data_IF_230753058183
#
_entry.id   IF_230753058183
#
_cell.length_a   1.000
_cell.length_b   1.000
_cell.length_c   1.000
_cell.angle_alpha   90.00
_cell.angle_beta   90.00
_cell.angle_gamma   90.00
#
_symmetry.space_group_name_H-M   'P 1'
#
loop_
_entity.id
_entity.type
_entity.pdbx_description
1 polymer ?
#
# COMPACT_ATOMS: atom_id res chain seq x y z
N UNK A 1 3.91 19.56 3.16
CA UNK A 1 4.52 19.59 1.63
C UNK A 1 3.92 21.56 1.67
N UNK A 2 5.21 22.03 1.42
CA UNK A 2 4.78 23.69 1.20
C UNK A 2 3.99 23.90 0.18
N UNK A 3 2.92 24.39 0.07
CA UNK A 3 1.98 24.90 -0.91
C UNK A 3 2.06 26.09 -1.26
N UNK A 4 1.64 26.42 -2.35
CA UNK A 4 1.36 27.73 -3.10
C UNK A 4 0.83 28.95 -1.46
N UNK A 5 0.43 28.46 -0.66
CA UNK A 5 -0.52 29.38 0.25
C UNK A 5 0.79 29.17 1.25
N UNK A 6 1.93 28.72 1.41
CA UNK A 6 3.00 28.62 2.56
C UNK A 6 3.88 29.11 1.67
N UNK A 7 3.89 29.28 0.29
CA UNK A 7 5.15 30.21 -0.39
C UNK A 7 4.93 32.14 -0.24
N UNK A 8 3.59 32.08 -0.30
CA UNK A 8 2.75 33.19 0.02
C UNK A 8 2.80 34.35 1.09
N UNK A 9 2.36 33.11 2.33
CA UNK A 9 2.36 33.04 3.60
C UNK A 9 3.85 33.34 4.07
N UNK A 10 5.62 32.98 3.48
CA UNK A 10 6.63 33.13 3.87
C UNK A 10 7.42 34.01 3.41
N UNK A 11 6.76 34.77 2.26
CA UNK A 11 7.13 36.18 1.49
C UNK A 11 6.16 37.12 1.81
N UNK A 12 5.19 37.24 2.43
CA UNK A 12 4.05 38.43 2.80
C UNK A 12 4.77 38.34 4.87
N UNK A 13 5.56 37.81 4.98
CA UNK A 13 5.99 37.94 6.54
C UNK A 13 7.28 38.83 6.38
N UNK A 14 7.91 39.16 5.38
CA UNK A 14 8.95 40.09 5.27
C UNK A 14 8.32 41.78 4.56
N UNK A 15 8.77 42.50 5.73
CA UNK A 15 7.78 43.96 5.60
C UNK A 15 8.07 44.56 4.19
N UNK A 16 6.72 45.44 3.55
CA UNK A 16 6.49 45.94 2.44
C UNK A 16 5.91 45.22 1.13
N UNK A 17 5.60 44.09 1.44
CA UNK A 17 5.57 43.10 0.20
C UNK A 17 4.10 42.95 -0.38
N UNK A 18 3.52 43.10 0.82
CA UNK A 18 1.74 42.52 0.84
C UNK A 18 1.07 43.31 -0.60
N UNK A 19 0.91 44.54 -0.64
CA UNK A 19 0.08 44.47 -1.51
C UNK A 19 0.43 44.41 -3.04
N UNK A 20 1.42 44.76 -3.68
CA UNK A 20 2.47 44.54 -4.89
C UNK A 20 2.76 43.05 -5.50
N UNK A 21 2.86 41.95 -4.18
CA UNK A 21 3.12 40.73 -5.03
C UNK A 21 1.38 39.76 -4.93
N UNK A 22 0.61 40.54 -3.88
CA UNK A 22 -1.16 39.90 -4.21
C UNK A 22 -1.05 40.68 -5.29
N UNK A 23 -1.49 41.38 -6.14
CA UNK A 23 -1.92 41.71 -6.91
C UNK A 23 -1.44 41.42 -8.69
N UNK A 24 0.10 41.18 -8.45
CA UNK A 24 1.24 40.50 -8.96
C UNK A 24 0.49 39.18 -9.37
N UNK A 25 0.75 38.28 -8.29
CA UNK A 25 0.07 36.84 -8.14
C UNK A 25 -1.36 36.84 -8.66
N UNK A 26 -2.11 37.63 -8.49
CA UNK A 26 -3.33 37.57 -9.08
C UNK A 26 -3.81 38.25 -10.01
N UNK A 27 -2.85 39.00 -10.85
CA UNK A 27 -2.52 39.04 -12.49
C UNK A 27 -2.08 37.46 -13.25
N UNK A 28 -1.03 37.23 -12.45
CA UNK A 28 -0.64 36.32 -12.86
C UNK A 28 -1.70 34.58 -12.90
N UNK A 29 -2.40 34.28 -11.90
CA UNK A 29 -3.60 33.56 -11.86
C UNK A 29 -5.09 34.22 -12.87
N UNK A 30 -5.19 35.28 -13.45
CA UNK A 30 -5.89 35.55 -14.52
C UNK A 30 -5.05 35.38 -15.52
N UNK A 31 -4.02 35.51 -15.79
CA UNK A 31 -3.56 35.36 -17.13
C UNK A 31 -3.46 33.94 -17.48
N UNK A 32 -3.08 32.86 -16.54
CA UNK A 32 -3.17 31.41 -16.51
C UNK A 32 -4.30 30.81 -16.98
N UNK A 33 -5.52 31.29 -16.51
CA UNK A 33 -6.88 30.89 -16.31
C UNK A 33 -7.46 31.40 -17.93
N UNK A 34 -6.53 32.37 -18.38
CA UNK A 34 -7.19 33.24 -20.19
C UNK A 34 -6.40 32.08 -20.92
N UNK A 35 -5.30 31.86 -20.38
CA UNK A 35 -4.75 31.07 -21.40
C UNK A 35 -4.94 29.22 -21.83
N UNK A 36 -5.05 29.02 -20.34
CA UNK A 36 -6.20 27.45 -20.56
C UNK A 36 -7.47 27.27 -21.31
N UNK A 37 -8.44 28.64 -20.99
CA UNK A 37 -9.41 28.79 -21.58
C UNK A 37 -9.46 28.83 -22.94
N UNK A 38 -8.26 29.52 -23.38
CA UNK A 38 -8.13 29.17 -25.55
C UNK A 38 -7.36 28.02 -25.89
N UNK A 39 -6.89 27.41 -24.84
CA UNK A 39 -6.63 25.88 -25.29
C UNK A 39 -7.54 24.59 -25.47
N UNK A 40 -8.81 24.92 -24.52
CA UNK A 40 -9.66 24.20 -24.29
C UNK A 40 -11.29 24.52 -24.97
N UNK A 41 -10.98 23.95 -26.15
CA UNK A 41 -12.31 24.35 -26.97
C UNK A 41 -14.00 24.34 -26.87
N UNK A 42 -14.45 23.72 -25.81
CA UNK A 42 -15.89 23.73 -24.67
C UNK A 42 -15.34 24.12 -23.74
N UNK A 43 -16.32 25.20 -23.68
CA UNK A 43 -16.61 25.79 -22.50
C UNK A 43 -17.04 25.40 -21.22
N UNK A 44 -17.67 23.86 -20.98
CA UNK A 44 -18.38 23.64 -19.80
C UNK A 44 -16.71 23.18 -19.00
N UNK A 45 -15.78 22.94 -19.24
CA UNK A 45 -14.51 22.74 -18.05
C UNK A 45 -14.08 23.81 -17.55
N UNK A 46 -14.39 24.78 -17.81
CA UNK A 46 -14.21 26.76 -17.00
C UNK A 46 -14.43 26.73 -15.86
N UNK A 47 -16.06 26.17 -14.98
CA UNK A 47 -16.10 26.28 -14.04
C UNK A 47 -15.51 25.49 -13.14
N UNK A 48 -15.24 24.24 -13.40
CA UNK A 48 -14.70 23.16 -12.56
C UNK A 48 -12.73 23.55 -12.28
N UNK A 49 -12.56 24.42 -13.16
CA UNK A 49 -11.05 25.05 -13.34
C UNK A 49 -10.51 26.02 -12.64
N UNK A 50 -11.94 26.69 -12.34
CA UNK A 50 -11.78 27.80 -11.10
C UNK A 50 -11.63 27.14 -10.07
N UNK A 51 -12.56 26.30 -9.46
CA UNK A 51 -12.34 25.80 -8.30
C UNK A 51 -11.34 25.03 -7.74
N UNK A 52 -10.66 24.34 -8.56
CA UNK A 52 -9.72 23.84 -8.26
C UNK A 52 -8.38 24.82 -8.41
N UNK A 53 -8.49 25.94 -8.93
CA UNK A 53 -7.49 27.21 -8.75
C UNK A 53 -7.63 27.54 -7.37
N UNK A 54 -8.95 27.77 -6.65
CA UNK A 54 -8.95 27.88 -5.47
C UNK A 54 -8.65 27.46 -4.15
N UNK A 55 -8.70 25.98 -4.52
CA UNK A 55 -8.40 25.38 -3.75
C UNK A 55 -6.54 25.34 -3.67
N UNK A 56 -6.25 25.79 -4.42
CA UNK A 56 -4.53 25.56 -4.75
C UNK A 56 -4.00 27.55 -4.39
N UNK A 57 -4.94 28.55 -4.75
CA UNK A 57 -4.30 30.02 -4.35
C UNK A 57 -4.87 29.87 -2.40
N UNK A 58 -5.40 29.07 -2.07
CA UNK A 58 -6.55 29.39 -0.88
C UNK A 58 -7.34 30.43 -1.21
N UNK A 59 -8.42 29.95 0.23
CA UNK A 59 -9.98 31.11 0.17
C UNK A 59 -9.61 32.00 0.29
N UNK A 60 -9.03 32.65 1.35
CA UNK A 60 -8.60 33.85 1.98
C UNK A 60 -8.14 35.09 0.58
N UNK A 61 -7.00 34.53 -0.36
CA UNK A 61 -7.11 34.82 -1.20
C UNK A 61 -7.74 35.41 -2.43
N UNK A 62 -8.63 34.03 -3.00
CA UNK A 62 -9.59 34.17 -3.54
C UNK A 62 -10.32 35.27 -3.69
N UNK A 63 -11.21 35.05 -2.06
CA UNK A 63 -12.04 36.20 -1.53
C UNK A 63 -11.80 37.70 -1.64
N UNK A 64 -10.28 37.77 -1.74
CA UNK A 64 -10.19 39.07 -1.55
C UNK A 64 -9.60 39.47 -3.31
N UNK A 65 -9.55 38.71 -3.96
CA UNK A 65 -8.84 39.65 -5.57
C UNK A 65 -10.27 38.91 -6.42
N UNK A 66 -11.00 38.11 -6.05
CA UNK A 66 -11.33 37.23 -7.16
C UNK A 66 -13.28 37.58 -6.91
N UNK A 67 -13.78 38.35 -5.83
CA UNK A 67 -14.84 38.38 -5.26
C UNK A 67 -15.91 38.28 -6.06
N UNK A 68 -15.78 38.97 -7.59
CA UNK A 68 -16.52 38.54 -8.60
C UNK A 68 -17.14 37.32 -8.73
N UNK A 69 -16.35 36.38 -8.74
CA UNK A 69 -16.42 35.10 -9.06
C UNK A 69 -17.17 34.26 -7.89
N UNK A 70 -18.62 34.17 -7.72
CA UNK A 70 -19.16 32.78 -6.86
C UNK A 70 -18.71 31.21 -7.20
N UNK A 71 -18.43 31.60 -6.20
CA UNK A 71 -17.82 29.34 -5.80
C UNK A 71 -18.98 28.81 -6.12
N UNK A 72 -19.01 27.89 -6.58
CA UNK A 72 -19.59 26.59 -6.86
C UNK A 72 -19.06 25.58 -5.74
N UNK A 73 -18.80 25.26 -5.07
CA UNK A 73 -18.12 23.90 -4.15
C UNK A 73 -19.10 22.81 -4.82
N UNK A 74 -19.99 22.66 -4.72
CA UNK A 74 -21.16 21.48 -5.55
C UNK A 74 -19.80 20.64 -6.90
N UNK A 75 -19.50 21.69 -7.68
CA UNK A 75 -18.82 21.02 -8.67
C UNK A 75 -17.44 20.21 -8.69
N UNK A 76 -16.93 20.48 -7.16
CA UNK A 76 -16.03 19.34 -6.47
C UNK A 76 -16.48 18.35 -6.00
N UNK A 77 -18.01 18.52 -5.72
CA UNK A 77 -18.64 17.37 -5.08
C UNK A 77 -19.19 16.40 -6.38
N UNK A 78 -18.79 16.91 -7.77
CA UNK A 78 -19.34 15.93 -8.56
C UNK A 78 -18.50 14.52 -8.61
N UNK A 79 -19.67 13.17 -8.56
CA UNK A 79 -19.38 11.83 -8.13
C UNK A 79 -18.66 11.19 -9.07
N UNK A 80 -17.40 12.17 -9.94
CA UNK A 80 -16.47 11.54 -11.04
C UNK A 80 -15.41 12.17 -10.79
N UNK A 81 -14.93 12.94 -9.66
CA UNK A 81 -14.08 13.51 -8.73
C UNK A 81 -13.51 12.69 -7.83
N UNK A 82 -13.45 12.16 -7.27
CA UNK A 82 -12.65 11.08 -6.52
C UNK A 82 -11.76 12.01 -5.90
N UNK A 83 -11.80 11.75 -4.34
CA UNK A 83 -10.74 12.88 -3.60
C UNK A 83 -9.45 12.94 -4.08
N UNK A 84 -8.92 11.91 -4.14
CA UNK A 84 -7.39 11.58 -4.73
C UNK A 84 -7.26 12.10 -6.25
N UNK A 85 -8.05 12.11 -7.24
CA UNK A 85 -7.99 12.56 -8.58
C UNK A 85 -8.29 14.34 -8.43
N UNK A 86 -9.08 15.07 -7.26
CA UNK A 86 -8.58 16.54 -6.73
C UNK A 86 -7.46 16.64 -6.01
N UNK A 87 -6.85 16.22 -5.56
CA UNK A 87 -5.44 16.22 -5.05
C UNK A 87 -4.72 16.45 -6.14
N UNK A 88 -4.44 15.33 -7.12
CA UNK A 88 -3.66 15.19 -8.03
C UNK A 88 -3.94 16.40 -8.98
N UNK A 89 -5.05 16.78 -9.37
CA UNK A 89 -5.42 17.82 -10.19
C UNK A 89 -4.75 18.71 -9.83
N UNK A 90 -5.13 19.21 -8.06
CA UNK A 90 -5.01 20.44 -7.38
C UNK A 90 -3.38 20.69 -7.81
N UNK A 91 -2.36 19.71 -7.46
CA UNK A 91 -0.95 19.50 -7.78
C UNK A 91 -0.67 19.28 -9.00
N UNK A 92 -1.57 19.23 -9.93
CA UNK A 92 -0.70 19.11 -11.46
C UNK A 92 -1.11 20.89 -11.91
N UNK A 93 -2.24 21.63 -11.67
CA UNK A 93 -2.38 22.55 -11.85
C UNK A 93 -1.87 23.52 -10.95
N UNK A 94 -1.65 23.58 -9.16
CA UNK A 94 -0.10 23.99 -8.50
C UNK A 94 1.14 24.09 -9.12
N UNK A 95 1.69 22.85 -9.84
CA UNK A 95 3.08 23.16 -10.97
C UNK A 95 2.59 23.43 -12.28
N UNK A 96 2.06 23.96 -12.54
CA UNK A 96 1.44 24.46 -13.98
C UNK A 96 1.76 26.16 -13.77
N UNK A 97 0.60 26.06 -12.61
CA UNK A 97 0.25 27.75 -12.21
C UNK A 97 1.76 28.48 -11.41
N UNK A 98 2.64 27.90 -10.90
CA UNK A 98 4.13 28.49 -10.89
C UNK A 98 5.25 28.20 -11.85
N UNK A 99 4.82 27.25 -12.63
CA UNK A 99 5.76 27.78 -13.79
C UNK A 99 5.55 28.29 -14.36
N UNK A 100 4.07 29.18 -14.99
CA UNK A 100 3.94 29.98 -15.45
C UNK A 100 4.13 31.50 -14.74
N UNK A 101 3.43 31.61 -13.46
CA UNK A 101 4.21 32.35 -12.77
C UNK A 101 5.85 32.85 -12.74
N UNK A 102 6.37 31.72 -12.45
CA UNK A 102 7.98 31.88 -12.68
C UNK A 102 8.50 32.86 -14.04
N UNK A 103 7.84 32.20 -14.97
CA UNK A 103 8.12 32.81 -15.96
C UNK A 103 7.70 34.25 -16.51
N UNK A 104 6.27 34.49 -15.78
CA UNK A 104 5.84 35.77 -16.19
C UNK A 104 6.25 36.88 -14.62
N UNK A 105 6.45 36.76 -13.70
CA UNK A 105 7.29 37.22 -12.59
C UNK A 105 8.67 37.49 -13.14
N UNK A 106 9.44 36.74 -13.53
CA UNK A 106 11.70 36.53 -13.32
C UNK A 106 11.49 37.84 -14.44
N UNK A 107 10.05 38.84 -15.32
CA UNK A 107 10.98 39.77 -16.09
C UNK A 107 10.45 40.84 -15.48
N UNK A 108 9.79 41.40 -14.29
CA UNK A 108 10.20 42.05 -13.37
C UNK A 108 11.12 42.24 -12.15
N UNK A 109 12.28 42.62 -12.07
CA UNK A 109 13.65 42.71 -11.43
C UNK A 109 12.79 42.90 -9.40
N UNK A 110 12.02 43.14 -9.40
CA UNK A 110 11.35 43.80 -8.29
C UNK A 110 10.56 42.41 -7.24
N UNK A 111 10.85 41.27 -8.09
CA UNK A 111 9.76 40.05 -7.45
C UNK A 111 11.06 38.99 -7.82
N UNK A 112 11.63 39.13 -8.01
CA UNK A 112 13.20 37.75 -8.43
C UNK A 112 13.37 36.91 -6.84
N UNK A 113 12.56 37.88 -5.81
CA UNK A 113 12.72 36.71 -4.29
C UNK A 113 12.14 36.15 -4.33
N UNK A 114 10.66 36.37 -5.06
CA UNK A 114 9.12 35.07 -5.55
C UNK A 114 9.67 34.25 -5.77
N UNK A 115 9.86 34.79 -7.30
CA UNK A 115 10.66 33.67 -8.31
C UNK A 115 11.90 32.56 -7.60
N UNK A 116 12.31 32.84 -6.87
CA UNK A 116 13.27 32.24 -6.12
C UNK A 116 12.97 31.38 -5.48
N UNK A 117 11.49 31.63 -4.82
CA UNK A 117 11.25 30.81 -3.52
C UNK A 117 10.25 29.90 -4.39
N UNK A 118 9.91 29.95 -5.12
CA UNK A 118 8.69 29.33 -6.37
C UNK A 118 9.44 28.21 -7.23
N UNK A 119 11.21 28.89 -7.32
CA UNK A 119 11.89 27.45 -7.46
C UNK A 119 12.38 26.84 -6.76
N UNK A 120 12.71 27.06 -5.76
CA UNK A 120 12.85 26.53 -4.61
C UNK A 120 11.90 25.09 -4.48
N UNK A 121 10.62 25.85 -4.64
CA UNK A 121 9.63 24.76 -4.21
C UNK A 121 9.35 23.68 -5.34
N UNK A 122 9.53 24.39 -6.88
CA UNK A 122 8.80 23.39 -8.12
C UNK A 122 10.51 22.48 -8.12
N UNK A 123 11.59 22.83 -7.44
CA UNK A 123 12.99 22.12 -7.57
C UNK A 123 12.54 21.14 -6.31
N UNK A 124 12.28 21.20 -5.22
CA UNK A 124 11.99 20.65 -4.17
C UNK A 124 10.82 19.46 -4.87
N UNK A 125 10.51 19.51 -5.88
CA UNK A 125 8.93 18.63 -6.66
C UNK A 125 9.11 18.39 -8.04
N UNK A 126 10.53 17.72 -8.55
CA UNK A 126 10.46 17.66 -9.85
C UNK A 126 9.94 15.96 -10.32
N UNK A 127 8.68 15.60 -10.32
CA UNK A 127 8.37 14.11 -10.78
C UNK A 127 8.92 13.12 -9.49
N UNK A 128 8.08 13.38 -8.45
CA UNK A 128 8.41 12.43 -7.28
C UNK A 128 7.96 11.26 -7.05
N UNK A 129 8.45 9.93 -7.59
CA UNK A 129 7.96 8.74 -7.03
C UNK A 129 9.53 7.92 -6.47
N UNK A 130 10.86 8.53 -7.15
CA UNK A 130 11.95 8.68 -6.13
C UNK A 130 12.48 9.45 -4.52
N UNK A 131 12.06 10.99 -5.01
CA UNK A 131 12.72 11.29 -4.00
C UNK A 131 12.08 11.40 -2.58
N UNK A 132 10.68 11.34 -2.64
CA UNK A 132 9.54 11.02 -1.49
C UNK A 132 9.97 10.45 -0.58
N UNK A 133 10.73 9.12 -1.14
CA UNK A 133 10.66 8.14 -0.30
C UNK A 133 11.94 8.15 0.83
N UNK A 134 12.90 8.98 0.54
CA UNK A 134 14.53 8.85 0.90
C UNK A 134 13.77 10.08 2.10
N UNK A 135 13.25 10.97 2.08
CA UNK A 135 12.72 12.21 2.45
C UNK A 135 11.49 11.89 4.16
N UNK A 136 11.17 10.71 3.57
CA UNK A 136 9.59 9.85 4.67
C UNK A 136 11.01 9.49 5.34
N UNK A 137 11.57 8.36 4.62
CA UNK A 137 12.67 7.74 5.61
C UNK A 137 13.15 8.27 6.89
N UNK A 138 13.94 9.42 6.57
CA UNK A 138 14.73 9.69 7.43
C UNK A 138 13.68 10.76 8.42
N UNK A 139 12.54 11.07 8.27
CA UNK A 139 11.58 11.44 9.25
C UNK A 139 10.77 10.41 10.08
N UNK A 140 10.48 9.38 9.88
CA UNK A 140 9.99 7.88 10.35
C UNK A 140 10.49 7.53 11.32
N UNK A 141 11.85 7.10 11.00
CA UNK A 141 13.17 6.47 11.62
C UNK A 141 13.56 6.96 12.69
N UNK A 142 13.29 8.39 13.01
CA UNK A 142 13.61 9.10 14.02
C UNK A 142 12.65 8.84 15.34
N UNK A 143 11.48 7.98 15.41
CA UNK A 143 10.14 8.05 16.19
C UNK A 143 10.28 6.78 16.82
N UNK A 144 11.32 5.75 16.03
CA UNK A 144 11.20 4.66 16.60
C UNK A 144 12.62 3.92 17.38
N UNK A 145 13.01 4.10 18.47
CA UNK A 145 14.00 3.96 19.41
C UNK A 145 14.27 2.56 19.20
N UNK A 146 15.48 2.38 18.34
CA UNK A 146 16.58 2.22 18.76
C UNK A 146 17.40 2.75 17.80
N UNK A 147 18.92 3.22 17.96
CA UNK A 147 20.11 3.72 17.23
C UNK A 147 20.21 3.23 15.96
N UNK A 148 19.68 3.76 14.73
CA UNK A 148 20.26 3.20 14.11
C UNK A 148 21.09 4.80 12.88
N UNK A 149 22.34 4.28 12.36
CA UNK A 149 23.29 5.43 12.26
C UNK A 149 22.72 5.03 10.62
N UNK A 150 21.58 5.39 10.13
CA UNK A 150 20.65 5.70 8.73
C UNK A 150 21.29 7.27 8.09
N UNK A 151 21.75 7.64 9.44
CA UNK A 151 21.67 9.48 8.82
C UNK A 151 22.90 9.31 8.20
N UNK A 152 24.08 8.77 8.13
CA UNK A 152 25.13 8.88 7.76
C UNK A 152 26.04 8.08 6.41
N UNK A 153 24.66 7.44 5.57
CA UNK A 153 25.38 7.04 4.36
C UNK A 153 24.02 7.95 2.85
N UNK A 154 23.01 8.49 3.44
CA UNK A 154 22.10 9.00 2.63
C UNK A 154 22.48 10.35 2.56
N UNK A 155 23.10 11.23 3.65
CA UNK A 155 23.94 12.29 3.32
C UNK A 155 25.04 12.50 2.71
N UNK A 156 25.29 12.72 1.22
CA UNK A 156 26.37 13.51 1.05
C UNK A 156 26.68 13.53 -0.62
N UNK A 157 25.79 12.62 -1.31
CA UNK A 157 25.50 13.49 -2.87
C UNK A 157 23.80 13.90 -3.05
N UNK A 158 23.66 14.99 -3.28
CA UNK A 158 23.26 15.74 -4.30
C UNK A 158 22.40 15.05 -5.32
N UNK A 159 21.18 14.63 -5.57
CA UNK A 159 20.85 14.15 -6.37
C UNK A 159 20.71 14.74 -7.91
N UNK A 160 21.46 15.84 -7.90
CA UNK A 160 21.14 16.69 -8.70
C UNK A 160 22.88 17.18 -9.22
N UNK A 161 23.21 16.52 -8.91
CA UNK A 161 24.68 16.63 -9.87
C UNK A 161 25.08 15.38 -10.36
N UNK A 162 25.64 15.46 -11.49
CA UNK A 162 26.26 15.04 -12.46
C UNK A 162 26.63 13.09 -12.74
N UNK A 163 25.71 12.59 -13.46
CA UNK A 163 26.24 11.50 -13.97
C UNK A 163 25.60 12.05 -15.01
N UNK A 164 26.76 11.54 -16.59
CA UNK A 164 26.38 11.38 -17.96
C UNK A 164 26.35 10.44 -18.77
N UNK A 165 25.81 9.24 -17.45
CA UNK A 165 26.06 7.68 -18.35
C UNK A 165 24.67 7.08 -16.79
N UNK A 166 24.00 6.79 -17.64
CA UNK A 166 22.99 5.74 -17.52
C UNK A 166 23.33 4.28 -16.63
N UNK A 167 24.23 3.84 -16.73
CA UNK A 167 24.67 2.58 -16.07
C UNK A 167 25.03 2.58 -14.80
N UNK A 168 25.96 3.93 -14.32
CA UNK A 168 26.42 4.26 -13.15
C UNK A 168 25.24 4.44 -12.12
N UNK A 169 23.93 5.35 -12.44
CA UNK A 169 23.19 5.61 -12.17
C UNK A 169 22.08 4.32 -11.62
N UNK A 170 22.00 3.75 -12.40
CA UNK A 170 21.21 2.24 -12.45
C UNK A 170 21.92 1.24 -11.41
N UNK A 171 23.35 1.35 -11.50
CA UNK A 171 24.04 0.46 -10.75
C UNK A 171 24.43 1.26 -9.24
N UNK A 172 24.05 2.39 -8.90
CA UNK A 172 24.42 3.05 -7.73
C UNK A 172 22.88 2.89 -7.15
N UNK A 173 21.48 3.37 -7.77
CA UNK A 173 20.34 2.91 -7.00
C UNK A 173 20.09 1.16 -6.87
N UNK A 174 20.87 0.55 -7.47
CA UNK A 174 20.99 -0.74 -6.92
C UNK A 174 21.57 -0.94 -6.06
N UNK A 175 22.49 -0.48 -5.62
CA UNK A 175 23.35 -1.02 -4.99
C UNK A 175 22.71 -0.25 -3.40
N UNK A 176 22.09 1.44 -3.25
CA UNK A 176 21.37 2.03 -2.22
C UNK A 176 20.30 1.26 -2.02
N UNK A 177 18.99 0.55 -3.22
CA UNK A 177 18.55 -0.22 -2.75
C UNK A 177 18.41 -1.85 -2.25
N UNK A 178 19.58 -2.19 -2.61
CA UNK A 178 19.80 -3.45 -1.33
C UNK A 178 20.20 -3.45 -0.33
N UNK A 179 20.70 -2.18 0.43
CA UNK A 179 21.40 -1.71 1.26
C UNK A 179 20.31 -1.72 2.04
N UNK A 180 19.38 -0.65 1.45
CA UNK A 180 17.68 -0.53 2.18
C UNK A 180 16.85 -1.68 2.43
N UNK A 181 16.95 -2.69 1.54
CA UNK A 181 16.16 -4.08 1.39
C UNK A 181 17.11 -4.92 2.91
N UNK A 182 17.81 -5.01 2.65
CA UNK A 182 19.53 -5.59 3.53
C UNK A 182 18.90 -4.93 5.31
N UNK A 183 19.13 -3.86 5.36
CA UNK A 183 18.39 -2.96 6.45
C UNK A 183 16.85 -3.10 7.08
N UNK A 184 16.22 -3.25 6.31
CA UNK A 184 14.88 -4.02 6.40
C UNK A 184 15.17 -5.38 6.96
N UNK A 185 15.68 -6.34 6.96
CA UNK A 185 15.47 -7.75 7.56
C UNK A 185 15.51 -7.97 8.91
N UNK A 186 14.86 -8.72 9.02
CA UNK A 186 14.77 -8.99 10.38
C UNK A 186 13.92 -7.51 11.35
N UNK A 187 13.51 -6.95 10.66
CA UNK A 187 12.97 -5.86 11.29
C UNK A 187 11.34 -5.89 11.01
N UNK A 188 10.21 -5.43 12.32
CA UNK A 188 8.90 -4.57 11.80
C UNK A 188 8.88 -3.41 10.92
N UNK A 189 8.23 -3.38 9.86
CA UNK A 189 8.72 -2.05 8.96
C UNK A 189 7.59 -0.88 9.41
N UNK A 190 7.85 0.47 8.76
CA UNK A 190 6.64 1.18 9.08
C UNK A 190 5.59 1.00 7.89
N UNK A 191 4.55 1.70 7.91
CA UNK A 191 3.34 1.31 6.56
C UNK A 191 4.03 2.13 5.51
N UNK A 192 5.26 3.35 5.12
CA UNK A 192 5.51 3.81 4.11
C UNK A 192 6.49 2.35 3.55
N UNK A 193 7.90 1.65 4.30
CA UNK A 193 8.28 0.98 4.37
C UNK A 193 7.74 -0.30 3.20
N UNK A 194 6.62 -0.48 4.03
CA UNK A 194 5.74 -1.81 3.42
C UNK A 194 4.83 -1.85 2.55
N UNK A 195 4.27 -0.90 2.22
CA UNK A 195 4.18 -0.23 0.47
C UNK A 195 5.00 -0.16 -0.21
N UNK A 196 6.19 0.15 0.12
CA UNK A 196 7.86 0.76 -0.80
C UNK A 196 7.53 -1.39 -0.81
N UNK A 197 8.07 -1.82 -0.83
CA UNK A 197 8.40 -3.27 -0.52
C UNK A 197 7.23 -4.27 -1.27
N UNK A 198 5.74 -3.89 -1.07
CA UNK A 198 4.61 -4.32 -1.67
C UNK A 198 4.93 -3.78 -2.93
N UNK A 199 5.11 -2.50 -3.47
CA UNK A 199 4.48 -2.00 -4.49
C UNK A 199 5.73 -2.98 -5.52
N UNK A 200 7.18 -2.51 -4.81
CA UNK A 200 8.05 -3.14 -5.47
C UNK A 200 8.19 -4.79 -6.34
N UNK A 201 7.58 -5.43 -5.11
CA UNK A 201 6.96 -6.89 -5.39
C UNK A 201 5.82 -7.10 -6.15
N UNK A 202 4.68 -6.31 -6.16
CA UNK A 202 3.23 -6.68 -6.87
C UNK A 202 2.92 -5.78 -7.79
N UNK A 203 3.76 -4.82 -7.84
CA UNK A 203 3.49 -3.96 -9.26
C UNK A 203 3.80 -4.22 -10.05
N UNK A 204 3.17 -4.26 -11.41
CA UNK A 204 3.70 -4.40 -12.63
C UNK A 204 3.07 -3.96 -13.65
N UNK A 205 3.46 -2.75 -14.45
CA UNK A 205 3.00 -1.94 -15.48
C UNK A 205 1.77 -3.08 -16.48
N UNK A 206 2.53 -4.13 -16.97
CA UNK A 206 2.01 -4.75 -17.97
C UNK A 206 0.73 -5.46 -17.32
N UNK A 207 1.03 -6.24 -15.88
CA UNK A 207 -0.26 -6.51 -15.75
C UNK A 207 -1.20 -5.73 -15.41
N UNK A 208 -0.88 -4.30 -14.41
CA UNK A 208 -1.94 -3.00 -14.81
C UNK A 208 -2.59 -3.10 -16.04
N UNK A 209 -1.76 -2.81 -17.04
CA UNK A 209 -2.92 -2.65 -18.38
C UNK A 209 -3.45 -3.67 -18.96
N UNK A 210 -3.47 -4.60 -18.55
CA UNK A 210 -4.02 -6.23 -18.60
C UNK A 210 -5.06 -5.71 -17.98
N UNK A 211 -5.36 -5.84 -16.62
CA UNK A 211 -6.68 -5.61 -15.86
C UNK A 211 -7.22 -4.24 -16.28
N UNK A 212 -6.79 -3.29 -16.31
CA UNK A 212 -7.55 -2.19 -17.33
C UNK A 212 -8.37 -2.40 -17.86
N UNK A 213 -8.04 -3.01 -19.12
CA UNK A 213 -8.52 -3.39 -20.36
C UNK A 213 -9.44 -4.69 -20.07
N UNK A 214 -9.42 -4.71 -19.05
CA UNK A 214 -10.31 -5.79 -18.70
C UNK A 214 -11.35 -5.49 -17.90
N UNK A 215 -11.32 -4.16 -16.94
CA UNK A 215 -12.24 -3.65 -16.34
C UNK A 215 -13.29 -3.18 -17.16
N UNK A 216 -12.27 -2.06 -18.52
CA UNK A 216 -13.14 -1.74 -19.55
C UNK A 216 -14.09 -3.10 -20.43
N UNK A 217 -13.60 -3.76 -20.78
CA UNK A 217 -14.48 -5.45 -21.30
C UNK A 217 -15.19 -5.38 -20.40
N UNK A 218 -15.34 -5.71 -18.91
CA UNK A 218 -16.50 -6.13 -18.44
C UNK A 218 -17.20 -5.19 -18.08
N UNK A 219 -17.18 -3.66 -17.84
CA UNK A 219 -17.90 -3.01 -17.81
C UNK A 219 -18.59 -2.68 -19.35
N UNK A 220 -18.15 -3.03 -20.13
CA UNK A 220 -19.34 -2.87 -21.99
C UNK A 220 -20.16 -4.30 -22.03
N UNK A 221 -19.60 -4.92 -21.20
CA UNK A 221 -20.13 -6.25 -20.97
C UNK A 221 -21.31 -6.56 -19.94
N UNK A 222 -21.48 -6.04 -19.04
CA UNK A 222 -22.06 -5.97 -17.79
C UNK A 222 -23.30 -5.23 -17.56
N UNK A 223 -23.60 -4.20 -18.40
CA UNK A 223 -24.45 -3.47 -19.23
C UNK A 223 -26.12 -5.23 -19.66
N UNK A 224 -25.27 -6.00 -19.86
CA UNK A 224 -25.81 -6.96 -20.46
C UNK A 224 -26.17 -8.48 -19.79
N UNK A 225 -25.00 -8.34 -19.02
CA UNK A 225 -25.46 -9.54 -17.57
C UNK A 225 -25.38 -8.79 -15.91
N UNK A 226 -26.65 -8.90 -15.67
CA UNK A 226 -27.02 -8.62 -14.24
C UNK A 226 -26.91 -9.15 -13.29
N UNK A 227 -26.50 -10.40 -13.30
CA UNK A 227 -27.03 -11.64 -12.62
C UNK A 227 -26.24 -12.71 -12.43
N UNK A 228 -24.91 -11.81 -12.43
CA UNK A 228 -23.78 -13.21 -11.53
C UNK A 228 -23.25 -12.82 -10.39
N UNK A 229 -23.77 -13.76 -8.93
CA UNK A 229 -23.21 -14.49 -7.99
C UNK A 229 -23.14 -13.64 -7.08
N UNK A 230 -23.81 -12.79 -6.10
CA UNK A 230 -23.54 -11.81 -5.44
C UNK A 230 -23.02 -13.01 -4.11
N UNK A 231 -23.30 -13.47 -3.87
CA UNK A 231 -23.77 -14.83 -2.51
C UNK A 231 -22.04 -15.31 -2.37
N UNK A 232 -21.55 -15.56 -2.41
CA UNK A 232 -20.05 -16.01 -2.33
C UNK A 232 -19.03 -15.08 -2.00
N UNK A 233 -19.18 -13.70 -2.71
CA UNK A 233 -18.52 -12.69 -2.43
C UNK A 233 -18.64 -11.83 -1.16
N UNK A 234 -20.05 -12.12 -0.96
CA UNK A 234 -20.98 -11.29 0.22
C UNK A 234 -20.21 -12.13 1.27
N UNK A 235 -20.41 -13.84 0.93
CA UNK A 235 -20.02 -14.83 2.41
C UNK A 235 -18.30 -14.24 2.66
N UNK A 236 -17.35 -14.81 1.78
CA UNK A 236 -16.15 -14.35 2.13
C UNK A 236 -15.74 -13.09 2.46
N UNK A 237 -16.08 -12.13 2.12
CA UNK A 237 -15.78 -10.53 2.51
C UNK A 237 -16.23 -10.53 4.21
N UNK A 238 -17.10 -11.21 4.24
CA UNK A 238 -18.22 -10.81 5.35
C UNK A 238 -17.24 -11.60 6.72
N UNK A 239 -16.83 -13.00 6.17
CA UNK A 239 -15.98 -13.69 7.06
C UNK A 239 -14.53 -12.88 7.40
N UNK A 240 -14.00 -12.73 6.25
CA UNK A 240 -12.59 -12.02 6.32
C UNK A 240 -12.81 -10.76 7.25
N UNK A 241 -13.89 -9.55 7.53
CA UNK A 241 -14.04 -8.45 7.76
C UNK A 241 -14.13 -9.43 9.65
N UNK A 242 -14.90 -10.14 9.80
CA UNK A 242 -15.25 -10.85 11.16
C UNK A 242 -13.91 -10.60 11.91
N UNK A 243 -12.63 -11.66 11.09
CA UNK A 243 -11.46 -11.83 11.39
C UNK A 243 -10.75 -10.35 11.75
N UNK A 244 -10.92 -9.69 10.43
CA UNK A 244 -9.91 -8.39 10.91
C UNK A 244 -10.37 -7.76 12.18
N UNK A 245 -11.59 -7.32 12.36
CA UNK A 245 -12.44 -6.98 13.77
C UNK A 245 -12.05 -7.08 14.98
N UNK A 246 -11.57 -8.85 14.56
CA UNK A 246 -10.87 -8.92 16.26
C UNK A 246 -9.48 -8.61 16.73
N UNK A 247 -8.89 -7.55 15.37
CA UNK A 247 -7.44 -7.16 15.28
C UNK A 247 -7.80 -5.56 15.94
N UNK A 248 -9.03 -4.85 16.09
CA UNK A 248 -9.35 -3.54 15.95
C UNK A 248 -8.79 -2.44 16.69
N UNK A 249 -8.25 -2.67 17.98
CA UNK A 249 -7.10 -2.21 18.37
C UNK A 249 -5.81 -2.01 17.57
N UNK A 250 -5.40 -3.17 17.02
CA UNK A 250 -4.50 -2.72 15.96
C UNK A 250 -4.31 -2.18 14.65
N UNK A 251 -5.78 -1.71 14.29
CA UNK A 251 -5.78 -1.05 13.06
C UNK A 251 -6.32 0.03 12.94
N UNK A 252 -6.99 0.76 13.98
CA UNK A 252 -7.63 2.52 14.22
C UNK A 252 -8.90 2.54 13.86
N UNK A 253 -9.29 3.81 13.58
CA UNK A 253 -10.21 4.33 12.90
C UNK A 253 -10.26 3.79 11.52
N UNK A 254 -10.63 2.78 11.09
CA UNK A 254 -10.42 2.66 9.55
C UNK A 254 -11.96 2.16 8.95
N UNK A 255 -11.98 3.05 7.61
CA UNK A 255 -13.64 2.93 7.32
C UNK A 255 -13.55 1.29 6.86
N UNK A 256 -13.93 0.50 7.74
CA UNK A 256 -14.07 -0.73 7.01
C UNK A 256 -15.24 -0.36 6.07
N UNK A 257 -16.46 -0.27 5.95
CA UNK A 257 -17.34 0.04 4.60
C UNK A 257 -16.71 0.39 3.20
N UNK A 258 -15.68 1.08 3.36
CA UNK A 258 -15.25 1.67 2.14
C UNK A 258 -14.63 0.43 1.26
N UNK A 259 -13.45 -0.39 2.84
CA UNK A 259 -12.64 -1.77 2.31
C UNK A 259 -13.61 -2.44 1.81
N UNK A 260 -14.58 -2.93 2.96
CA UNK A 260 -15.77 -4.13 2.11
C UNK A 260 -16.08 -4.02 0.91
N UNK A 261 -16.55 -2.61 0.92
CA UNK A 261 -17.47 -2.10 -0.99
C UNK A 261 -15.95 -2.63 -1.77
N UNK A 262 -14.80 -2.07 -1.50
CA UNK A 262 -13.50 -2.08 -2.46
C UNK A 262 -13.43 -3.57 -2.44
N UNK A 263 -13.32 -4.47 -1.46
CA UNK A 263 -12.68 -5.79 -1.44
C UNK A 263 -14.06 -6.32 -2.46
N UNK A 264 -15.25 -6.25 -2.63
CA UNK A 264 -16.22 -7.14 -3.03
C UNK A 264 -15.94 -6.84 -4.97
N UNK A 265 -15.44 -5.43 -4.90
CA UNK A 265 -15.42 -5.39 -6.37
C UNK A 265 -14.01 -5.64 -7.05
N UNK A 266 -13.06 -5.59 -6.31
CA UNK A 266 -11.78 -6.93 -6.88
C UNK A 266 -12.61 -8.24 -6.82
N UNK A 267 -13.01 -8.58 -5.95
CA UNK A 267 -13.02 -10.17 -5.98
C UNK A 267 -14.07 -10.65 -7.03
N UNK A 268 -15.15 -10.03 -7.51
CA UNK A 268 -16.23 -9.49 -8.27
C UNK A 268 -14.92 -9.51 -10.15
N UNK A 269 -14.26 -8.57 -9.86
CA UNK A 269 -13.68 -8.74 -11.10
C UNK A 269 -12.16 -9.54 -11.55
N UNK A 270 -11.63 -9.99 -10.46
CA UNK A 270 -10.94 -11.36 -10.53
C UNK A 270 -11.51 -12.32 -10.67
N UNK A 271 -12.93 -13.02 -10.29
CA UNK A 271 -13.62 -13.76 -10.51
C UNK A 271 -14.35 -13.93 -12.10
N UNK A 272 -14.56 -12.98 -12.69
CA UNK A 272 -14.89 -12.52 -14.12
C UNK A 272 -13.59 -12.85 -14.47
N UNK A 273 -12.75 -11.99 -14.52
CA UNK A 273 -11.82 -12.30 -15.30
C UNK A 273 -10.77 -13.85 -15.52
N UNK A 274 -11.45 -14.61 -14.64
CA UNK A 274 -10.75 -16.03 -14.35
C UNK A 274 -11.48 -16.97 -14.76
N UNK A 275 -12.46 -16.66 -14.59
CA UNK A 275 -14.08 -17.56 -14.37
C UNK A 275 -13.93 -18.83 -13.04
N UNK A 276 -12.91 -18.11 -12.21
CA UNK A 276 -12.99 -19.26 -10.97
C UNK A 276 -13.51 -17.92 -9.44
N UNK A 277 -14.39 -19.19 -8.53
CA UNK A 277 -14.57 -18.57 -7.25
C UNK A 277 -13.31 -18.84 -6.41
N UNK A 278 -12.81 -17.39 -6.18
CA UNK A 278 -11.38 -17.95 -4.95
C UNK A 278 -11.53 -17.01 -3.68
N UNK A 279 -12.70 -17.39 -3.27
CA UNK A 279 -12.64 -17.28 -1.70
C UNK A 279 -11.64 -17.12 -0.65
N UNK A 280 -10.81 -17.38 -0.96
CA UNK A 280 -9.41 -17.21 -0.09
C UNK A 280 -8.80 -16.37 -0.05
N UNK A 281 -9.15 -15.56 -1.01
CA UNK A 281 -8.19 -14.62 -1.14
C UNK A 281 -8.69 -13.28 -1.27
N UNK A 282 -9.80 -13.00 -0.03
CA UNK A 282 -10.43 -12.13 0.80
C UNK A 282 -9.58 -11.37 1.59
N UNK A 283 -8.96 -12.72 2.74
CA UNK A 283 -7.80 -11.95 3.07
C UNK A 283 -7.03 -11.06 3.25
N UNK A 284 -6.09 -11.76 2.04
CA UNK A 284 -4.91 -11.55 1.37
C UNK A 284 -4.95 -10.29 0.71
N UNK A 285 -6.23 -9.90 0.23
CA UNK A 285 -6.68 -8.93 -0.29
C UNK A 285 -6.96 -7.64 0.47
N UNK A 286 -7.90 -8.43 1.35
CA UNK A 286 -7.74 -6.87 2.81
C UNK A 286 -6.48 -6.28 3.66
N UNK A 287 -5.62 -7.44 3.11
CA UNK A 287 -4.05 -6.76 4.11
C UNK A 287 -3.54 -5.96 2.98
N UNK A 288 -3.37 -5.64 1.37
CA UNK A 288 -3.51 -5.33 1.02
C UNK A 288 -4.24 -3.79 0.95
N UNK A 289 -5.55 -4.16 0.90
CA UNK A 289 -6.19 -2.72 1.25
C UNK A 289 -6.21 -2.16 2.45
N UNK A 290 -5.37 -2.50 3.57
CA UNK A 290 -5.21 -2.40 4.70
C UNK A 290 -3.81 -0.78 4.51
N UNK A 291 -3.11 -1.79 3.88
CA UNK A 291 -1.67 -0.49 3.44
C UNK A 291 -2.08 0.32 2.20
N UNK A 292 -2.99 -0.45 1.22
CA UNK A 292 -3.43 0.71 0.20
C UNK A 292 -4.75 1.36 -0.12
N UNK A 293 -5.82 1.75 0.66
CA UNK A 293 -7.01 2.22 0.81
C UNK A 293 -7.52 2.72 -0.35
N UNK A 294 -6.51 3.56 -0.77
CA UNK A 294 -7.03 4.71 -2.07
C UNK A 294 -6.91 4.06 -3.21
N UNK A 295 -6.04 2.72 -3.17
CA UNK A 295 -5.24 2.41 -4.76
C UNK A 295 -6.80 2.05 -5.51
N UNK A 296 -6.32 2.50 -6.72
CA UNK A 296 -7.24 1.89 -7.84
C UNK A 296 -7.22 0.45 -7.90
N UNK A 297 -8.72 0.60 -8.20
CA UNK A 297 -9.52 -1.46 -8.78
C UNK A 297 -8.50 -2.19 -9.50
N UNK A 298 -7.75 -1.47 -10.65
CA UNK A 298 -6.47 -2.29 -11.42
C UNK A 298 -5.69 -2.22 -11.07
N UNK A 299 -5.04 -1.40 -10.12
CA UNK A 299 -3.78 -1.74 -9.30
C UNK A 299 -3.45 -2.72 -8.09
N UNK A 300 -4.88 -2.85 -7.60
CA UNK A 300 -5.41 -4.15 -6.58
C UNK A 300 -5.39 -5.08 -7.30
N UNK A 301 -6.11 -5.71 -8.32
CA UNK A 301 -6.41 -6.25 -9.18
C UNK A 301 -4.87 -7.08 -9.48
N UNK A 302 -3.99 -6.44 -10.14
CA UNK A 302 -2.73 -6.39 -10.69
C UNK A 302 -2.04 -7.34 -9.44
N UNK A 303 -2.19 -5.80 -8.60
CA UNK A 303 -1.23 -7.26 -7.67
C UNK A 303 -1.86 -7.91 -6.74
N UNK A 304 -3.48 -8.06 -6.62
CA UNK A 304 -3.90 -9.62 -5.97
C UNK A 304 -3.25 -10.82 -7.25
N UNK A 305 -3.52 -10.57 -8.30
CA UNK A 305 -2.62 -11.74 -9.50
C UNK A 305 -1.97 -11.94 -8.96
N UNK A 306 -0.90 -10.72 -8.94
CA UNK A 306 0.88 -10.86 -8.71
C UNK A 306 0.92 -12.27 -7.49
N UNK A 307 0.10 -11.27 -6.52
CA UNK A 307 0.03 -12.18 -5.21
C UNK A 307 -0.47 -13.60 -5.38
N UNK A 308 -1.16 -14.09 -6.14
CA UNK A 308 -1.85 -15.53 -6.48
C UNK A 308 -0.31 -16.29 -7.59
N UNK A 309 0.09 -15.60 -8.58
CA UNK A 309 1.45 -16.08 -8.63
C UNK A 309 2.68 -16.38 -7.45
N UNK A 310 2.92 -15.46 -6.66
CA UNK A 310 3.76 -15.67 -5.75
C UNK A 310 3.91 -16.41 -4.68
N UNK A 311 2.36 -16.67 -4.08
CA UNK A 311 2.04 -17.70 -3.29
C UNK A 311 2.10 -19.28 -3.82
N UNK A 312 1.71 -20.05 -2.82
CA UNK A 312 1.97 -21.42 -3.17
C UNK A 312 0.97 -21.83 -3.78
N UNK A 313 0.11 -22.28 -4.89
CA UNK A 313 -0.96 -22.26 -5.67
C UNK A 313 -1.97 -23.44 -4.55
N UNK A 314 -3.12 -23.15 -4.85
CA UNK A 314 -4.29 -24.00 -4.00
C UNK A 314 -3.94 -25.59 -4.28
N UNK A 315 -3.77 -25.89 -5.44
CA UNK A 315 -3.24 -27.10 -6.47
C UNK A 315 -1.94 -27.85 -5.34
N UNK A 316 -1.22 -26.68 -4.55
CA UNK A 316 -0.16 -27.14 -4.10
C UNK A 316 -0.37 -27.06 -2.64
N UNK A 317 -1.65 -26.20 -1.80
CA UNK A 317 -1.84 -26.50 -0.68
C UNK A 317 -1.29 -27.37 0.61
N UNK A 318 -1.43 -28.42 0.10
CA UNK A 318 -1.48 -29.94 0.60
C UNK A 318 -0.10 -30.25 0.70
N UNK A 319 0.53 -30.19 -0.13
CA UNK A 319 2.64 -30.14 -0.56
C UNK A 319 3.04 -29.74 0.37
N UNK A 320 2.48 -28.13 0.47
CA UNK A 320 3.22 -27.09 1.06
C UNK A 320 3.08 -27.23 2.59
N UNK A 321 1.70 -27.83 3.40
CA UNK A 321 1.50 -28.40 4.86
C UNK A 321 2.30 -29.08 4.97
N UNK A 322 2.33 -30.51 4.14
CA UNK A 322 3.31 -31.30 4.30
C UNK A 322 4.53 -31.14 4.56
N UNK A 323 5.17 -30.96 3.34
CA UNK A 323 6.28 -29.99 4.07
C UNK A 323 6.71 -29.10 5.11
N UNK A 324 5.81 -28.38 5.64
CA UNK A 324 5.82 -27.48 6.68
C UNK A 324 5.85 -28.59 7.78
N UNK A 325 5.14 -29.41 8.00
CA UNK A 325 4.79 -30.35 8.85
C UNK A 325 6.10 -31.10 8.98
N UNK A 326 6.32 -31.60 8.02
CA UNK A 326 8.50 -32.04 8.21
C UNK A 326 9.17 -31.48 8.72
N UNK A 327 9.36 -30.34 8.55
CA UNK A 327 10.07 -29.32 9.18
C UNK A 327 9.79 -28.76 10.57
N UNK A 328 8.93 -29.13 11.23
CA UNK A 328 7.91 -28.72 12.79
C UNK A 328 8.80 -29.98 13.19
N UNK A 329 8.84 -31.20 12.65
CA UNK A 329 8.84 -32.73 13.13
C UNK A 329 10.62 -32.87 13.15
N UNK A 330 11.34 -31.54 12.42
CA UNK A 330 12.40 -31.76 12.41
C UNK A 330 13.47 -30.56 13.50
N UNK A 331 12.42 -29.47 13.62
CA UNK A 331 12.58 -28.45 14.41
C UNK A 331 11.94 -28.84 16.24
N UNK A 332 11.07 -29.51 15.99
CA UNK A 332 10.28 -29.56 17.63
C UNK A 332 9.92 -30.81 17.35
N UNK A 333 10.75 -31.72 17.31
CA UNK A 333 10.29 -33.19 17.71
C UNK A 333 9.11 -33.82 18.80
N UNK A 334 9.32 -33.60 20.15
CA UNK A 334 8.74 -33.57 20.94
C UNK A 334 7.43 -32.91 20.69
N UNK A 335 7.01 -31.74 20.25
CA UNK A 335 5.94 -31.14 20.14
C UNK A 335 5.04 -31.89 18.87
N UNK A 336 6.17 -32.51 18.03
CA UNK A 336 5.13 -32.90 16.68
C UNK A 336 4.84 -34.73 17.41
N UNK A 337 5.26 -35.15 18.16
CA UNK A 337 5.44 -36.57 19.05
C UNK A 337 4.19 -36.04 19.34
N UNK A 338 3.63 -35.09 20.44
CA UNK A 338 2.54 -34.99 21.24
C UNK A 338 1.63 -34.39 20.43
N UNK A 339 1.26 -34.00 19.02
CA UNK A 339 -0.06 -33.62 17.96
C UNK A 339 0.02 -34.94 18.10
N UNK A 340 0.95 -35.80 17.04
CA UNK A 340 0.65 -37.07 16.27
C UNK A 340 -0.19 -38.03 17.27
N UNK A 341 0.38 -38.12 18.70
CA UNK A 341 -0.28 -38.74 19.87
C UNK A 341 -2.00 -38.51 19.98
N UNK A 342 -2.09 -37.44 20.30
CA UNK A 342 -3.68 -36.76 20.67
C UNK A 342 -4.49 -37.77 18.63
N UNK A 343 -3.55 -37.27 17.72
CA UNK A 343 -4.77 -38.02 16.83
C UNK A 343 -4.57 -39.28 16.58
N UNK A 344 -3.88 -40.45 17.13
CA UNK A 344 -4.02 -41.52 17.12
C UNK A 344 -4.97 -42.00 17.79
N UNK A 345 -4.48 -41.07 19.09
CA UNK A 345 -5.70 -41.57 20.18
C UNK A 345 -6.96 -41.79 20.19
N UNK A 346 -7.15 -40.59 19.39
CA UNK A 346 -8.64 -40.46 18.77
C UNK A 346 -9.52 -40.91 17.63
N UNK A 347 -8.24 -41.88 16.76
CA UNK A 347 -8.44 -42.25 15.66
C UNK A 347 -8.58 -43.85 16.12
N UNK A 348 -7.77 -44.19 17.69
CA UNK A 348 -8.23 -45.67 17.66
C UNK A 348 -9.25 -45.44 18.41
N UNK A 349 -10.09 -44.13 18.95
CA UNK A 349 -11.44 -44.55 19.92
C UNK A 349 -12.93 -44.19 18.83
N UNK A 350 -12.31 -44.67 17.31
CA UNK A 350 -12.95 -44.57 16.25
C UNK A 350 -14.52 -43.77 16.19
N UNK A 351 -13.85 -42.82 16.62
CA UNK A 351 -14.85 -41.27 16.44
C UNK A 351 -14.70 -41.33 14.70
N UNK A 352 -15.66 -40.74 14.23
CA UNK A 352 -15.52 -39.94 12.96
C UNK A 352 -14.48 -38.75 12.82
N UNK A 353 -13.25 -39.09 12.10
CA UNK A 353 -11.77 -38.47 12.64
C UNK A 353 -12.31 -37.14 10.80
N UNK A 354 -12.28 -36.00 11.43
CA UNK A 354 -12.09 -35.31 10.36
C UNK A 354 -10.76 -35.00 9.99
N UNK A 355 -9.55 -35.25 10.58
CA UNK A 355 -8.14 -34.88 10.17
C UNK A 355 -7.69 -36.39 10.57
N UNK A 356 -7.16 -36.69 10.01
CA UNK A 356 -6.59 -38.44 9.58
C UNK A 356 -4.88 -37.73 10.11
N UNK A 357 -4.33 -36.48 9.40
CA UNK A 357 -2.84 -36.19 9.25
C UNK A 357 -2.58 -34.99 10.05
N UNK A 358 -1.62 -34.74 10.95
CA UNK A 358 -1.22 -33.52 11.53
C UNK A 358 -1.17 -32.46 10.83
N UNK A 359 -0.74 -32.17 9.22
CA UNK A 359 -0.62 -31.88 8.11
C UNK A 359 -2.09 -30.69 8.22
N UNK A 360 -2.72 -31.58 8.04
CA UNK A 360 -4.21 -31.47 7.62
C UNK A 360 -4.65 -29.53 8.74
N UNK A 361 -4.27 -29.55 10.06
CA UNK A 361 -4.03 -28.58 10.65
C UNK A 361 -3.88 -27.32 10.36
N UNK A 362 -2.42 -27.29 9.30
CA UNK A 362 -1.79 -26.39 8.78
C UNK A 362 -2.61 -26.05 7.56
N UNK A 363 -3.51 -26.42 6.77
CA UNK A 363 -3.71 -25.94 5.42
C UNK A 363 -4.09 -24.51 5.29
N UNK A 364 -4.96 -24.00 6.20
CA UNK A 364 -5.51 -22.37 6.49
C UNK A 364 -4.35 -21.56 6.39
N UNK A 365 -2.98 -22.25 7.25
CA UNK A 365 -2.07 -21.09 6.84
C UNK A 365 -1.36 -20.71 6.04
N UNK A 366 -1.23 -21.90 4.83
CA UNK A 366 -0.97 -22.18 3.27
C UNK A 366 -2.02 -21.02 2.85
N UNK A 367 -3.44 -21.61 2.61
CA UNK A 367 -4.56 -20.66 1.82
C UNK A 367 -4.54 -19.43 2.09
N UNK A 368 -4.20 -19.01 3.93
CA UNK A 368 -4.40 -17.39 3.86
C UNK A 368 -3.31 -16.72 3.66
N UNK A 369 -2.06 -17.84 3.76
CA UNK A 369 -0.84 -16.73 3.77
C UNK A 369 -0.89 -16.46 5.12
N UNK A 370 -1.17 -17.09 6.04
CA UNK A 370 -1.27 -16.68 7.27
C UNK A 370 -2.38 -15.66 7.95
N UNK A 371 -2.55 -14.71 7.34
CA UNK A 371 -3.84 -13.82 7.54
C UNK A 371 -5.11 -14.13 8.55
N UNK A 372 -5.06 -15.10 8.72
CA UNK A 372 -6.48 -15.70 9.16
C UNK A 372 -6.29 -16.17 10.52
N UNK A 373 -4.53 -16.52 10.39
CA UNK A 373 -4.27 -17.54 11.61
C UNK A 373 -3.06 -17.13 12.68
N UNK A 374 -2.56 -15.86 12.50
CA UNK A 374 -2.19 -14.65 13.44
C UNK A 374 -2.46 -13.17 13.33
N UNK A 375 -1.74 -13.06 14.63
CA UNK A 375 -2.25 -10.82 14.13
C UNK A 375 -1.93 -10.17 13.05
N UNK A 376 -2.67 -9.19 12.81
CA UNK A 376 -2.48 -8.69 11.34
C UNK A 376 -0.59 -7.93 11.19
N UNK A 377 -0.49 -7.44 12.25
CA UNK A 377 1.34 -7.14 12.00
C UNK A 377 2.02 -8.42 12.59
N UNK A 378 1.36 -9.27 12.62
CA UNK A 378 2.65 -10.50 12.54
C UNK A 378 2.91 -10.97 11.17
N UNK A 379 1.46 -11.22 10.26
CA UNK A 379 1.26 -11.29 9.26
C UNK A 379 1.99 -10.24 8.07
N UNK A 380 2.06 -9.19 8.34
CA UNK A 380 3.00 -8.32 7.22
C UNK A 380 3.99 -8.39 7.88
N UNK A 381 4.67 -8.73 8.92
CA UNK A 381 6.05 -9.25 9.14
C UNK A 381 6.50 -10.25 8.37
N UNK A 382 5.73 -11.12 8.75
CA UNK A 382 6.25 -12.36 7.68
C UNK A 382 6.30 -12.24 6.31
N UNK A 383 5.26 -11.35 6.02
CA UNK A 383 5.14 -10.83 4.46
C UNK A 383 6.07 -10.41 3.70
N UNK A 384 6.77 -9.21 5.08
CA UNK A 384 7.82 -8.32 4.26
C UNK A 384 8.64 -9.34 4.45
N UNK A 385 9.15 -9.86 5.44
CA UNK A 385 10.32 -10.80 5.61
C UNK A 385 10.79 -11.57 4.49
N UNK A 386 9.65 -12.49 4.12
CA UNK A 386 9.39 -13.22 2.65
C UNK A 386 9.91 -13.21 1.15
N UNK A 387 9.33 -11.09 1.38
CA UNK A 387 9.49 -10.86 0.21
C UNK A 387 10.85 -10.34 0.10
N UNK A 388 11.77 -9.63 0.97
CA UNK A 388 12.74 -9.21 1.39
C UNK A 388 14.07 -10.10 0.02
N UNK A 389 14.25 -11.19 0.63
CA UNK A 389 15.10 -11.89 0.04
C UNK A 389 14.72 -11.76 -1.50
N UNK A 390 13.28 -12.43 -1.84
CA UNK A 390 13.42 -12.14 -3.67
C UNK A 390 13.67 -10.95 -4.31
N UNK A 391 13.60 -9.87 -3.61
CA UNK A 391 13.83 -8.66 -3.94
C UNK A 391 15.38 -8.20 -4.25
N UNK A 392 15.84 -8.67 -2.92
CA UNK A 392 17.64 -8.98 -3.09
C UNK A 392 18.70 -9.47 -3.95
N UNK A 393 17.63 -10.33 -4.97
CA UNK A 393 18.81 -11.78 -5.39
C UNK A 393 18.25 -11.70 -6.92
N UNK A 394 16.71 -11.49 -7.44
CA UNK A 394 16.17 -11.87 -8.68
C UNK A 394 15.73 -10.52 -9.25
N UNK A 395 16.06 -10.72 -10.69
CA UNK A 395 15.33 -9.72 -11.64
C UNK A 395 14.04 -10.09 -11.55
N UNK A 396 13.49 -10.76 -10.97
CA UNK A 396 12.07 -11.20 -10.74
C UNK A 396 11.68 -10.82 -9.50
N UNK A 397 11.08 -10.20 -8.95
CA UNK A 397 10.39 -10.55 -7.38
C UNK A 397 9.99 -11.76 -7.11
N UNK A 398 10.22 -12.68 -6.13
CA UNK A 398 9.46 -13.71 -5.76
C UNK A 398 9.70 -13.22 -4.47
N UNK A 399 8.34 -14.47 -3.86
CA UNK A 399 8.39 -15.20 -2.08
C UNK A 399 9.44 -16.18 -2.19
N UNK A 400 10.10 -15.50 -0.69
CA UNK A 400 10.93 -16.57 -1.15
C UNK A 400 10.07 -17.66 0.37
N UNK A 401 9.98 -18.66 -0.31
CA UNK A 401 9.14 -19.69 0.15
C UNK A 401 9.75 -20.66 1.68
N UNK A 402 11.07 -20.60 1.26
CA UNK A 402 12.03 -20.86 2.69
C UNK A 402 11.82 -19.88 4.07
N UNK A 403 12.08 -18.98 3.32
CA UNK A 403 11.86 -18.10 4.87
C UNK A 403 10.69 -18.19 5.15
N UNK A 404 9.51 -18.12 4.53
CA UNK A 404 8.39 -18.23 4.69
C UNK A 404 7.67 -19.26 5.15
N UNK A 405 8.07 -20.55 5.14
CA UNK A 405 8.24 -21.77 5.87
C UNK A 405 8.48 -22.06 7.17
N UNK A 406 9.68 -21.10 7.46
CA UNK A 406 10.49 -20.90 8.35
C UNK A 406 10.14 -19.99 9.92
N UNK A 407 9.12 -18.81 8.80
CA UNK A 407 8.49 -17.99 9.85
C UNK A 407 7.81 -18.91 10.29
N UNK A 408 6.51 -19.88 9.67
CA UNK A 408 5.59 -20.76 10.10
C UNK A 408 5.74 -21.46 11.33
N UNK A 409 7.38 -22.02 10.56
CA UNK A 409 7.90 -23.21 11.86
C UNK A 409 7.82 -22.51 13.33
N UNK A 410 8.42 -20.96 13.26
CA UNK A 410 8.66 -20.42 14.34
C UNK A 410 7.40 -20.39 15.20
N UNK A 411 6.52 -19.49 14.15
CA UNK A 411 5.34 -19.43 15.15
C UNK A 411 4.15 -20.79 15.83
N UNK A 412 4.77 -21.56 15.10
CA UNK A 412 4.31 -23.52 15.55
C UNK A 412 4.75 -23.70 17.02
N UNK A 413 5.96 -23.35 16.51
CA UNK A 413 6.81 -23.36 18.23
C UNK A 413 7.02 -22.72 18.84
N UNK A 414 6.40 -21.54 18.99
CA UNK A 414 6.01 -20.34 19.68
C UNK A 414 4.89 -20.45 20.62
N UNK A 415 3.75 -20.84 19.71
CA UNK A 415 2.34 -21.64 20.26
C UNK A 415 2.39 -22.56 20.98
N UNK A 416 3.48 -23.74 21.03
CA UNK A 416 4.21 -25.10 21.24
C UNK A 416 3.46 -25.78 22.64
N UNK A 417 3.08 -24.61 23.07
CA UNK A 417 3.23 -24.80 24.61
C UNK A 417 1.85 -25.29 25.11
N UNK A 418 1.02 -23.95 24.26
CA UNK A 418 -0.91 -24.51 24.26
C UNK A 418 -0.67 -25.62 22.93
N UNK A 419 -0.61 -25.78 22.34
CA UNK A 419 -0.73 -26.82 21.30
C UNK A 419 0.03 -28.20 21.55
N UNK A 420 0.88 -28.64 22.83
CA UNK A 420 1.21 -29.42 23.40
C UNK A 420 0.54 -30.01 24.63
N UNK A 421 -0.75 -28.94 25.06
CA UNK A 421 -1.43 -29.14 25.94
C UNK A 421 -3.02 -29.41 25.89
N UNK A 422 -3.00 -29.83 24.34
CA UNK A 422 -4.19 -30.31 23.81
C UNK A 422 -4.67 -31.67 23.94
N UNK A 423 -5.69 -31.88 24.54
CA UNK A 423 -6.01 -33.30 25.00
C UNK A 423 -6.65 -34.21 23.48
N UNK A 424 -7.52 -33.44 22.99
CA UNK A 424 -8.21 -33.84 21.95
C UNK A 424 -7.92 -33.15 20.37
N UNK A 425 -8.12 -33.67 19.21
CA UNK A 425 -8.64 -33.46 17.99
C UNK A 425 -9.06 -31.98 17.79
N UNK A 426 -9.84 -31.45 18.76
CA UNK A 426 -11.05 -30.55 18.57
C UNK A 426 -10.10 -29.61 19.15
N UNK A 427 -9.44 -29.55 20.39
CA UNK A 427 -8.84 -28.53 20.93
C UNK A 427 -7.66 -28.43 20.53
N UNK A 428 -6.77 -29.29 19.89
CA UNK A 428 -5.34 -28.99 18.91
C UNK A 428 -5.96 -28.17 17.43
N UNK A 429 -7.15 -28.83 16.88
CA UNK A 429 -7.65 -27.59 15.87
C UNK A 429 -7.58 -25.98 16.44
N UNK A 430 -8.21 -26.03 17.32
CA UNK A 430 -8.36 -24.93 18.11
C UNK A 430 -7.39 -23.97 18.70
N UNK A 431 -6.33 -25.00 18.96
CA UNK A 431 -5.18 -24.71 19.37
C UNK A 431 -3.95 -24.21 18.66
N UNK A 432 -4.22 -24.49 17.73
CA UNK A 432 -3.17 -24.24 16.04
C UNK A 432 -4.07 -23.26 15.49
N UNK A 433 -5.16 -22.99 15.46
CA UNK A 433 -5.90 -21.66 15.16
C UNK A 433 -5.40 -20.44 15.71
N UNK A 434 -6.44 -20.64 17.03
CA UNK A 434 -6.05 -19.69 18.06
C UNK A 434 -5.02 -18.90 19.22
N UNK A 435 -4.15 -19.90 18.93
CA UNK A 435 -2.73 -19.48 19.95
C UNK A 435 -2.38 -18.42 19.12
N UNK A 436 -1.66 -19.05 17.69
CA UNK A 436 -0.58 -18.07 17.34
C UNK A 436 -1.35 -16.60 16.65
N UNK A 437 -2.44 -16.23 17.39
CA UNK A 437 -2.93 -15.00 17.14
C UNK A 437 -2.68 -14.19 18.62
N UNK A 438 -1.97 -14.73 19.35
CA UNK A 438 -1.14 -14.47 20.94
C UNK A 438 0.05 -13.38 20.50
N UNK A 439 0.49 -14.35 19.74
CA UNK A 439 1.98 -14.07 19.28
C UNK A 439 2.37 -12.51 18.53
N UNK A 440 3.53 -12.00 19.12
CA UNK A 440 3.80 -10.98 18.78
C UNK A 440 5.30 -10.56 17.80
N UNK A 441 5.77 -9.65 17.04
CA UNK A 441 6.56 -9.35 15.91
C UNK A 441 7.63 -9.60 16.82
N UNK A 442 7.59 -9.12 18.15
CA UNK A 442 8.61 -9.12 18.84
C UNK A 442 9.13 -10.31 19.20
N UNK A 443 8.81 -11.83 19.20
CA UNK A 443 8.75 -12.52 19.90
C UNK A 443 8.92 -13.58 18.44
N UNK A 444 8.87 -13.30 17.49
CA UNK A 444 9.39 -13.58 16.22
C UNK A 444 10.93 -13.73 15.89
N UNK A 445 10.96 -11.92 16.37
CA UNK A 445 12.20 -12.01 15.77
C UNK A 445 13.19 -12.67 17.38
N UNK A 446 13.03 -12.82 18.09
CA UNK A 446 13.71 -12.99 19.23
C UNK A 446 14.05 -14.64 19.13
N UNK A 447 13.06 -15.49 18.57
CA UNK A 447 13.26 -16.46 18.49
C UNK A 447 14.46 -17.06 16.91
N UNK A 448 14.64 -16.03 16.23
CA UNK A 448 15.78 -15.91 15.28
C UNK A 448 17.33 -16.40 15.35
#
# INVERSE_FOLDING_TARGET
MATLREARARVIAQPGWLDTLDVAVAACVRAFVEEEARETPQGELQPLAWEIIFDVIGEDFAETHFANRKRNRKLLEIPYLVPEMRVELCREVEMRLLAFMKEHLAADASQASFVKVCEQLALENPTGRADTLGAMLSADLAGHGHDLPLALHVGHTSPCTLVADRDKWVSERRESRRALLMACQGRSLPPSMRKYILTEALVREDLVKACEKHILQARRERDAVANWSESWVARSVADALRLLRTDADALGPLDFSHLETKCKQVLELHSQMTGRQHGSLALPLFMLLLDFPFESTANLLAMLERLREILPPRARTLQFAQSLWARIVDHAPDLAGKVRRVIEEHRAAAAAVEIEEPHVLLLDWAESALVGCVKINVARYVWMQSLIPGLLDAEVPSWDLDMFMSQCVKIFCLAGESIGLAQSVSELQRAVREKPRNLSTRALREAS
#
